data_IF_426597286728
#
_entry.id   IF_426597286728
#
_cell.length_a   1.000
_cell.length_b   1.000
_cell.length_c   1.000
_cell.angle_alpha   90.00
_cell.angle_beta   90.00
_cell.angle_gamma   90.00
#
_symmetry.space_group_name_H-M   'P 1'
#
loop_
_entity.id
_entity.type
_entity.pdbx_description
1 polymer ?
#
# COMPACT_ATOMS: atom_id res chain seq x y z
N UNK A 1 -13.14 6.96 3.00
CA UNK A 1 -14.00 8.54 2.56
C UNK A 1 -12.82 9.94 2.94
N UNK A 2 -12.92 9.99 4.09
CA UNK A 2 -11.62 10.92 4.63
C UNK A 2 -10.92 11.16 4.18
N UNK A 3 -9.99 10.52 3.36
CA UNK A 3 -8.54 9.89 3.12
C UNK A 3 -9.32 11.47 1.46
N UNK A 4 -10.02 10.29 0.99
CA UNK A 4 -10.88 11.52 -0.40
C UNK A 4 -11.03 12.79 -0.45
N UNK A 5 -11.69 13.10 0.53
CA UNK A 5 -12.15 14.93 1.13
C UNK A 5 -11.37 15.57 1.67
N UNK A 6 -10.52 14.98 2.18
CA UNK A 6 -9.62 15.90 2.70
C UNK A 6 -8.16 16.47 2.20
N UNK A 7 -7.77 14.96 1.46
CA UNK A 7 -6.21 15.25 1.01
C UNK A 7 -6.40 14.80 -0.49
N UNK A 8 -6.99 14.35 -1.30
CA UNK A 8 -7.00 14.10 -2.61
C UNK A 8 -7.71 14.94 -3.97
N UNK A 9 -7.53 15.06 -4.77
CA UNK A 9 -8.15 16.08 -5.65
C UNK A 9 -9.34 14.57 -6.22
N UNK A 10 -10.52 15.60 -5.78
CA UNK A 10 -12.48 14.38 -6.22
C UNK A 10 -12.32 14.17 -7.41
N UNK A 11 -11.90 15.07 -8.28
CA UNK A 11 -12.23 14.46 -9.54
C UNK A 11 -11.36 13.99 -10.59
N UNK A 12 -10.21 13.35 -9.57
CA UNK A 12 -9.09 12.32 -10.42
C UNK A 12 -9.07 10.91 -9.66
N UNK A 13 -9.82 11.10 -8.40
CA UNK A 13 -9.98 9.56 -7.71
C UNK A 13 -11.13 9.44 -6.98
N UNK A 14 -11.37 7.79 -7.79
CA UNK A 14 -12.30 7.15 -7.43
C UNK A 14 -11.91 5.97 -6.40
N UNK A 15 -13.31 5.56 -5.72
CA UNK A 15 -12.40 4.77 -4.46
C UNK A 15 -14.15 3.38 -4.89
N UNK A 16 -13.52 2.13 -5.41
CA UNK A 16 -14.45 0.85 -5.85
C UNK A 16 -14.08 -0.30 -5.35
N UNK A 17 -14.74 -0.63 -5.20
CA UNK A 17 -14.69 -2.60 -4.61
C UNK A 17 -14.37 -3.59 -5.23
N UNK A 18 -13.47 -4.09 -5.12
CA UNK A 18 -13.27 -5.16 -5.78
C UNK A 18 -13.69 -6.94 -5.34
N UNK A 19 -14.85 -7.28 -5.43
CA UNK A 19 -15.10 -8.41 -4.23
C UNK A 19 -14.74 -9.48 -5.49
N UNK A 20 -13.64 -9.78 -3.89
CA UNK A 20 -12.81 -11.10 -4.73
C UNK A 20 -12.59 -11.41 -3.05
N UNK A 21 -12.00 -13.00 -3.09
CA UNK A 21 -11.44 -13.56 -2.05
C UNK A 21 -10.39 -13.47 -2.12
N UNK A 22 -8.92 -13.59 -1.34
CA UNK A 22 -7.79 -13.51 -1.36
C UNK A 22 -7.53 -14.77 -1.31
N UNK A 23 -6.82 -14.99 -2.14
CA UNK A 23 -6.24 -16.40 -2.26
C UNK A 23 -4.52 -16.37 -1.51
N UNK A 24 -4.31 -15.35 -1.06
CA UNK A 24 -2.76 -15.20 -0.46
C UNK A 24 -1.72 -16.12 -1.77
N UNK A 25 -1.78 -16.15 -3.00
CA UNK A 25 -0.47 -16.88 -3.93
C UNK A 25 0.55 -15.99 -4.46
N UNK A 26 0.50 -14.44 -4.20
CA UNK A 26 2.02 -14.06 -4.23
C UNK A 26 1.80 -13.50 -5.57
N UNK A 27 3.29 -14.14 -6.17
CA UNK A 27 3.50 -13.89 -7.48
C UNK A 27 2.21 -13.67 -8.50
N UNK A 28 1.53 -15.28 -8.73
CA UNK A 28 0.32 -15.40 -9.35
C UNK A 28 -0.88 -14.61 -9.22
N UNK A 29 -1.18 -14.33 -7.78
CA UNK A 29 -2.41 -13.37 -7.48
C UNK A 29 -1.94 -11.93 -8.19
N UNK A 30 -1.11 -11.77 -8.01
CA UNK A 30 -0.92 -10.53 -8.52
C UNK A 30 -1.37 -10.11 -10.21
N UNK A 31 -0.69 -11.02 -10.80
CA UNK A 31 -1.04 -11.00 -12.32
C UNK A 31 -2.23 -11.22 -12.23
N UNK A 32 -3.20 -12.16 -11.68
CA UNK A 32 -4.53 -12.08 -11.39
C UNK A 32 -5.28 -10.87 -11.06
N UNK A 33 -4.58 -10.24 -10.11
CA UNK A 33 -5.55 -8.38 -9.73
C UNK A 33 -5.44 -7.85 -11.37
N UNK A 34 -4.14 -7.44 -12.16
CA UNK A 34 -3.67 -6.28 -12.24
C UNK A 34 -4.71 -6.82 -13.95
N UNK A 35 -5.06 -8.44 -13.97
CA UNK A 35 -5.67 -8.57 -15.52
C UNK A 35 -7.23 -8.43 -15.51
N UNK A 36 -7.79 -8.20 -13.30
CA UNK A 36 -9.46 -7.74 -12.76
C UNK A 36 -9.19 -6.07 -13.57
N UNK A 37 -7.96 -5.53 -13.35
CA UNK A 37 -8.16 -4.23 -13.18
C UNK A 37 -7.94 -3.52 -14.42
N UNK A 38 -7.59 -4.18 -15.44
CA UNK A 38 -7.48 -4.08 -17.22
C UNK A 38 -9.16 -4.25 -17.41
N UNK A 39 -9.96 -5.18 -16.98
CA UNK A 39 -11.42 -5.39 -17.20
C UNK A 39 -11.89 -4.32 -16.88
N UNK A 40 -11.81 -3.59 -15.60
CA UNK A 40 -12.16 -2.52 -15.04
C UNK A 40 -11.88 -1.01 -15.58
N UNK A 41 -11.17 -1.17 -16.48
CA UNK A 41 -10.24 0.15 -17.57
C UNK A 41 -9.12 0.84 -17.25
N UNK A 42 -8.50 -0.10 -16.30
CA UNK A 42 -7.23 0.78 -15.77
C UNK A 42 -6.41 -0.30 -17.02
N UNK A 43 -5.68 1.26 -16.95
CA UNK A 43 -4.27 0.93 -18.02
C UNK A 43 -3.04 0.87 -17.35
N UNK A 44 -2.87 1.08 -16.17
CA UNK A 44 -1.77 0.74 -15.17
C UNK A 44 -1.86 0.75 -14.13
N UNK A 45 -0.99 -0.69 -13.33
CA UNK A 45 -1.18 -1.39 -11.79
C UNK A 45 -0.46 -1.26 -10.86
N UNK A 46 -0.68 -0.59 -9.88
CA UNK A 46 0.60 -0.84 -8.85
C UNK A 46 1.21 -2.16 -8.60
N UNK A 47 2.09 -2.87 -8.00
CA UNK A 47 2.64 -4.12 -7.19
C UNK A 47 3.84 -3.36 -6.49
N UNK A 48 3.41 -3.59 -5.42
CA UNK A 48 4.96 -3.09 -4.35
C UNK A 48 5.41 -4.50 -3.72
N UNK A 49 5.70 -3.96 -2.81
CA UNK A 49 6.53 -4.90 -1.50
C UNK A 49 5.94 -6.02 -1.63
N UNK A 50 5.78 -7.62 -1.81
CA UNK A 50 5.13 -9.00 -1.16
C UNK A 50 4.08 -8.79 -1.17
N UNK A 51 3.73 -8.14 -2.77
CA UNK A 51 1.93 -8.06 -3.37
C UNK A 51 1.51 -9.60 -3.55
N UNK A 52 -0.11 -9.48 -2.81
CA UNK A 52 -0.78 -10.53 -2.24
C UNK A 52 -0.02 -12.05 -1.64
N UNK A 53 1.23 -11.76 -0.78
CA UNK A 53 1.98 -12.40 -0.09
C UNK A 53 1.23 -12.83 0.94
N UNK A 54 1.76 -13.81 1.67
CA UNK A 54 1.50 -14.39 3.05
C UNK A 54 2.73 -14.71 4.11
N UNK A 55 3.24 -14.54 5.36
CA UNK A 55 4.02 -15.03 5.92
C UNK A 55 5.30 -14.45 5.29
N UNK A 56 5.95 -15.87 4.73
CA UNK A 56 7.51 -16.01 4.47
C UNK A 56 7.53 -16.90 2.96
N UNK A 57 6.07 -17.34 2.36
CA UNK A 57 6.49 -17.96 1.16
C UNK A 57 6.52 -17.61 0.38
N UNK A 58 7.15 -15.98 -0.19
CA UNK A 58 7.64 -15.56 -1.67
C UNK A 58 8.37 -13.97 -1.17
N UNK A 59 9.25 -14.24 -1.78
CA UNK A 59 10.18 -12.91 -1.85
C UNK A 59 9.68 -11.36 -1.83
N UNK A 60 10.27 -10.93 -1.59
CA UNK A 60 9.35 -9.05 -1.03
C UNK A 60 9.20 -8.70 -2.68
N UNK A 61 9.87 -8.90 -3.27
CA UNK A 61 9.54 -8.71 -5.09
C UNK A 61 9.10 -9.77 -6.18
N UNK A 62 9.18 -10.67 -5.70
CA UNK A 62 8.91 -12.04 -6.86
C UNK A 62 7.40 -11.84 -7.42
N UNK A 63 6.47 -11.16 -6.76
CA UNK A 63 5.42 -10.40 -7.71
C UNK A 63 5.62 -9.28 -8.81
N UNK A 64 6.66 -8.46 -8.23
CA UNK A 64 7.47 -8.04 -9.39
C UNK A 64 7.64 -8.01 -10.58
N UNK A 65 8.98 -9.05 -10.50
CA UNK A 65 9.71 -10.14 -10.65
C UNK A 65 8.73 -10.96 -11.95
N UNK A 66 7.86 -11.66 -11.23
CA UNK A 66 6.69 -12.25 -12.42
C UNK A 66 6.03 -11.64 -13.34
N UNK A 67 6.40 -10.19 -13.27
CA UNK A 67 5.36 -8.92 -14.50
C UNK A 67 6.76 -9.14 -15.32
N UNK A 68 7.87 -9.74 -15.43
CA UNK A 68 9.15 -9.42 -15.99
C UNK A 68 8.72 -10.44 -17.26
N UNK A 69 8.19 -11.90 -16.71
CA UNK A 69 8.01 -12.87 -17.87
C UNK A 69 7.00 -12.56 -18.95
N UNK A 70 6.48 -11.73 -18.89
CA UNK A 70 5.10 -11.11 -20.09
C UNK A 70 5.57 -9.72 -20.51
N UNK A 71 5.58 -9.67 -21.39
CA UNK A 71 5.31 -8.02 -22.20
C UNK A 71 3.76 -7.41 -21.80
N UNK A 72 4.48 -6.45 -21.97
CA UNK A 72 3.08 -5.38 -21.83
C UNK A 72 1.70 -5.54 -22.44
N UNK A 73 2.05 -6.00 -23.68
CA UNK A 73 1.06 -6.32 -24.79
C UNK A 73 0.54 -7.28 -24.58
N UNK A 74 1.14 -8.97 -23.88
CA UNK A 74 0.49 -10.00 -23.57
C UNK A 74 -0.45 -9.54 -22.32
N UNK A 75 -0.06 -9.01 -21.68
CA UNK A 75 -0.93 -8.62 -20.31
C UNK A 75 -1.64 -7.65 -20.64
N UNK A 76 -1.51 -6.62 -21.69
CA UNK A 76 -2.44 -5.63 -22.18
C UNK A 76 -2.60 -4.29 -20.57
N UNK A 77 -1.86 -4.82 -19.66
CA UNK A 77 -1.95 -3.48 -18.54
C UNK A 77 -0.22 -3.52 -18.03
N UNK A 78 0.21 -2.30 -17.82
CA UNK A 78 1.17 -2.04 -17.29
C UNK A 78 1.47 -2.40 -16.02
N UNK A 79 2.38 -2.58 -15.37
CA UNK A 79 2.90 -2.94 -13.77
C UNK A 79 3.56 -1.62 -13.63
N UNK A 80 3.29 -0.85 -12.67
CA UNK A 80 3.98 0.13 -11.97
C UNK A 80 4.64 -0.31 -10.76
N UNK A 81 5.96 -0.52 -10.93
CA UNK A 81 6.84 -1.43 -9.14
C UNK A 81 7.14 -0.31 -8.15
N UNK A 82 6.40 -0.65 -7.38
CA UNK A 82 7.07 0.43 -6.42
C UNK A 82 7.92 -0.19 -5.11
N UNK A 83 8.90 0.68 -4.20
CA UNK A 83 9.18 -0.08 -3.39
C UNK A 83 8.23 0.67 -2.53
N UNK A 84 8.78 0.29 -0.68
CA UNK A 84 8.26 0.67 0.32
C UNK A 84 8.87 2.22 0.42
N UNK A 85 7.85 3.27 0.73
CA UNK A 85 7.98 4.54 1.17
C UNK A 85 8.45 4.65 2.62
N UNK A 86 8.88 5.90 3.04
CA UNK A 86 8.92 6.17 4.41
C UNK A 86 9.05 7.63 4.58
N UNK A 87 8.49 8.19 5.58
CA UNK A 87 8.62 9.37 5.71
C UNK A 87 9.97 9.84 6.61
N UNK A 88 10.68 11.02 5.81
CA UNK A 88 12.21 11.30 6.44
C UNK A 88 12.26 12.46 6.86
N UNK A 89 12.19 12.48 8.07
CA UNK A 89 12.60 13.69 9.08
C UNK A 89 13.34 14.95 8.28
N UNK A 90 14.93 14.53 7.92
CA UNK A 90 15.70 15.62 6.95
C UNK A 90 15.11 15.93 5.87
N UNK A 91 14.73 15.47 4.75
CA UNK A 91 13.69 15.42 4.08
C UNK A 91 12.66 16.74 4.75
N UNK A 92 11.97 16.50 5.33
CA UNK A 92 10.34 16.63 5.71
C UNK A 92 9.21 16.08 4.65
N UNK A 93 9.24 14.89 4.98
CA UNK A 93 8.14 14.72 4.06
C UNK A 93 8.50 12.84 2.99
N UNK A 94 7.17 12.12 2.88
CA UNK A 94 7.38 11.35 2.04
C UNK A 94 8.56 11.03 1.04
N UNK A 95 9.40 9.93 1.09
CA UNK A 95 10.57 9.73 0.20
C UNK A 95 10.32 8.05 0.16
N UNK A 96 11.42 7.31 -0.90
CA UNK A 96 11.76 5.71 -1.16
C UNK A 96 13.11 6.36 -0.86
N UNK A 97 13.47 4.97 -1.01
CA UNK A 97 15.29 4.56 -1.02
C UNK A 97 15.84 5.53 -2.71
N UNK A 98 14.84 5.48 -2.81
CA UNK A 98 15.17 6.19 -5.07
C UNK A 98 15.61 7.53 -4.47
N UNK A 99 14.98 8.28 -3.95
CA UNK A 99 14.73 9.72 -3.60
C UNK A 99 15.08 10.41 -2.40
N UNK A 100 15.88 9.74 -1.21
CA UNK A 100 16.09 10.02 -0.12
C UNK A 100 17.43 8.93 0.11
N UNK A 101 18.40 10.04 0.71
CA UNK A 101 19.86 8.97 1.03
C UNK A 101 19.92 8.82 2.03
N UNK A 102 19.27 9.59 3.05
CA UNK A 102 19.59 9.33 4.35
C UNK A 102 19.43 8.01 5.29
N UNK A 103 20.18 7.92 6.17
CA UNK A 103 19.81 6.74 7.16
C UNK A 103 18.80 6.49 7.43
N UNK A 104 18.32 4.99 8.19
CA UNK A 104 17.22 4.70 8.99
C UNK A 104 16.91 5.79 9.88
N UNK A 105 18.05 5.88 10.78
CA UNK A 105 17.46 6.76 12.27
C UNK A 105 16.79 8.19 11.88
N UNK A 106 16.62 8.46 10.39
CA UNK A 106 16.21 10.42 10.28
C UNK A 106 14.88 9.35 9.24
N UNK A 107 14.73 8.00 9.30
CA UNK A 107 13.55 7.95 8.60
C UNK A 107 12.47 7.40 9.97
N UNK A 108 11.04 7.64 9.54
CA UNK A 108 10.09 7.15 10.31
C UNK A 108 9.45 5.95 9.59
N UNK A 109 9.32 5.42 9.92
CA UNK A 109 8.74 4.01 9.77
C UNK A 109 7.73 3.31 10.79
N UNK A 110 6.41 2.98 10.95
CA UNK A 110 5.50 2.12 12.11
C UNK A 110 5.27 0.98 11.45
N UNK A 111 5.65 -0.06 11.37
CA UNK A 111 4.98 -1.84 11.36
C UNK A 111 3.63 -1.78 11.44
N UNK A 112 2.72 -2.56 10.99
CA UNK A 112 1.19 -2.57 11.18
C UNK A 112 0.99 -3.30 12.47
N UNK A 113 2.11 -4.08 13.17
CA UNK A 113 2.19 -4.31 14.26
C UNK A 113 2.07 -3.67 15.38
N UNK A 114 2.83 -2.77 15.27
CA UNK A 114 3.02 -1.24 16.29
C UNK A 114 1.90 -0.41 16.06
N UNK A 115 1.09 0.24 14.58
CA UNK A 115 0.18 0.71 14.55
C UNK A 115 -1.02 0.00 15.76
N UNK A 116 -1.36 -1.18 15.31
CA UNK A 116 -2.69 -1.46 16.01
C UNK A 116 -1.74 -1.86 17.57
N UNK A 117 -0.70 -1.88 18.00
CA UNK A 117 -0.77 -2.01 19.43
C UNK A 117 -1.33 -0.51 20.27
N UNK A 118 -0.23 0.43 19.48
CA UNK A 118 -0.76 1.81 19.33
C UNK A 118 -2.51 2.25 19.74
N UNK A 119 -3.21 1.84 17.92
CA UNK A 119 -4.63 2.09 18.63
C UNK A 119 -5.44 1.27 19.68
N UNK A 120 -4.83 0.06 20.15
CA UNK A 120 -5.76 -0.75 20.84
C UNK A 120 -5.33 0.40 22.71
N UNK A 121 -3.95 0.24 22.41
CA UNK A 121 -3.98 1.50 23.77
C UNK A 121 -4.33 2.88 23.56
N UNK A 122 -5.11 3.00 22.90
CA UNK A 122 -6.00 4.57 22.92
C UNK A 122 -4.91 5.27 22.34
N UNK A 123 -3.61 5.45 21.97
CA UNK A 123 -2.74 6.11 21.77
C UNK A 123 -3.03 6.60 20.14
N UNK A 124 -2.54 7.43 19.75
CA UNK A 124 -2.76 8.02 18.55
C UNK A 124 -1.36 7.98 17.72
N UNK A 125 -1.37 7.06 16.46
CA UNK A 125 0.19 7.50 15.82
C UNK A 125 0.24 8.54 14.94
N UNK A 126 1.41 8.58 15.02
CA UNK A 126 2.78 10.18 14.19
C UNK A 126 1.80 10.21 13.31
N UNK A 127 1.39 11.58 13.02
CA UNK A 127 0.74 12.21 11.61
C UNK A 127 1.74 12.52 10.76
N UNK A 128 3.21 12.12 10.52
CA UNK A 128 3.75 11.39 9.34
C UNK A 128 3.29 10.79 8.82
N UNK A 129 3.24 9.49 9.83
CA UNK A 129 2.63 8.08 9.07
C UNK A 129 0.92 7.62 8.82
N UNK A 130 0.30 8.34 9.79
CA UNK A 130 -1.85 8.04 9.67
C UNK A 130 -1.95 10.12 9.84
N UNK A 131 -2.74 10.05 8.60
CA UNK A 131 -3.17 10.90 9.17
C UNK A 131 -4.65 11.47 9.74
N UNK A 132 -4.76 12.50 10.63
CA UNK A 132 -5.45 12.21 12.42
C UNK A 132 -6.95 11.71 11.89
N UNK A 133 -7.18 12.33 10.69
CA UNK A 133 -9.08 11.72 11.07
C UNK A 133 -9.13 10.37 10.60
N UNK A 134 -8.04 9.99 9.68
CA UNK A 134 -8.05 7.99 9.64
C UNK A 134 -7.81 7.43 10.42
N UNK A 135 -7.10 7.93 11.30
CA UNK A 135 -6.61 7.64 12.61
C UNK A 135 -7.69 7.79 13.65
N UNK A 136 -8.49 8.77 13.45
CA UNK A 136 -9.28 8.84 14.90
C UNK A 136 -10.85 7.53 13.85
N UNK A 137 -10.85 7.31 12.87
CA UNK A 137 -11.88 6.21 12.63
C UNK A 137 -11.34 5.02 12.41
N UNK A 138 -10.06 4.73 12.40
CA UNK A 138 -9.34 3.47 12.79
C UNK A 138 -9.49 3.12 14.55
N UNK A 139 -9.36 4.53 15.91
CA UNK A 139 -9.31 4.16 16.71
C UNK A 139 -10.49 3.93 17.07
N UNK A 140 -11.95 4.34 16.43
CA UNK A 140 -13.49 4.60 16.60
C UNK A 140 -13.81 2.57 16.62
N UNK A 141 -13.00 1.86 15.16
CA UNK A 141 -13.24 0.40 14.56
C UNK A 141 -12.42 -0.11 15.77
N UNK A 142 -11.45 0.44 16.41
CA UNK A 142 -10.81 -0.69 17.53
C UNK A 142 -11.79 -0.87 18.53
N UNK A 143 -12.16 0.15 19.17
CA UNK A 143 -12.72 0.48 20.60
C UNK A 143 -14.81 -0.24 20.26
N UNK A 144 -14.83 -0.64 18.98
CA UNK A 144 -16.27 -1.09 19.30
C UNK A 144 -16.07 -2.58 18.80
N UNK A 145 -14.89 -3.08 18.71
CA UNK A 145 -14.67 -4.46 18.75
C UNK A 145 -14.14 -4.50 19.76
N UNK A 146 -14.16 -4.27 21.00
CA UNK A 146 -13.82 -4.86 22.52
C UNK A 146 -15.14 -4.38 23.60
#
# INVERSE_FOLDING_TARGET
RALLENYLPQDRVMIVAFPANMRYAGPREAIFHALCRKNFGATHFIVGRDHAGVGSYYGPYEAQEMFDRFSPEELGIQALKFQPAFFCRRCGGMATEKTCPHPEGDRVSLSGTQLRAMLREGKMPPPEITRPEVAQILMEAVTRNT
#
